data_IF_617193853475
#
_entry.id   IF_617193853475
#
_cell.length_a   1.000
_cell.length_b   1.000
_cell.length_c   1.000
_cell.angle_alpha   90.00
_cell.angle_beta   90.00
_cell.angle_gamma   90.00
#
_symmetry.space_group_name_H-M   'P 1'
#
loop_
_entity.id
_entity.type
_entity.pdbx_description
1 polymer ?
#
# COMPACT_ATOMS: atom_id res chain seq x y z
N UNK A 1 46.63 6.42 -34.92
CA UNK A 1 45.77 6.48 -34.47
C UNK A 1 44.10 5.83 -34.80
N UNK A 2 44.13 4.71 -34.44
CA UNK A 2 42.67 4.25 -34.99
C UNK A 2 41.41 5.05 -34.62
N UNK A 3 40.90 5.32 -35.74
CA UNK A 3 39.31 6.09 -35.59
C UNK A 3 38.36 4.84 -35.18
N UNK A 4 38.24 4.61 -34.00
CA UNK A 4 37.16 4.21 -33.61
C UNK A 4 35.84 4.50 -34.06
N UNK A 5 35.20 3.34 -35.34
CA UNK A 5 33.45 3.67 -35.63
C UNK A 5 33.01 3.53 -34.68
N UNK A 6 32.37 4.73 -33.84
CA UNK A 6 31.11 4.43 -33.01
C UNK A 6 29.75 3.20 -34.11
N UNK A 7 29.88 2.26 -33.33
CA UNK A 7 29.09 1.32 -33.80
C UNK A 7 27.12 2.18 -33.39
N UNK A 8 26.77 2.50 -33.88
CA UNK A 8 25.39 2.85 -33.66
C UNK A 8 24.74 1.03 -32.79
N UNK A 9 25.07 1.14 -31.63
CA UNK A 9 24.32 0.13 -30.55
C UNK A 9 23.03 0.44 -30.91
N UNK A 10 22.28 0.03 -30.84
CA UNK A 10 20.71 0.10 -30.54
C UNK A 10 20.89 -0.78 -29.62
N UNK A 11 19.94 0.19 -28.08
CA UNK A 11 20.29 -0.16 -27.06
C UNK A 11 19.94 -1.32 -27.27
N UNK A 12 20.28 -2.45 -26.31
CA UNK A 12 19.80 -3.79 -26.41
C UNK A 12 18.35 -3.87 -25.57
N UNK A 13 18.22 -3.06 -25.18
CA UNK A 13 16.45 -2.97 -24.79
C UNK A 13 15.59 -2.68 -25.80
N UNK A 14 15.95 -2.21 -26.79
CA UNK A 14 15.05 -2.01 -27.71
C UNK A 14 15.16 -3.21 -28.77
N UNK A 15 15.92 -4.29 -28.77
CA UNK A 15 16.20 -5.29 -28.90
C UNK A 15 15.02 -6.67 -29.05
N UNK A 16 13.91 -6.94 -30.16
CA UNK A 16 13.18 -7.52 -29.69
C UNK A 16 11.71 -6.74 -28.97
N UNK A 17 12.11 -5.78 -28.15
CA UNK A 17 10.72 -4.95 -27.81
C UNK A 17 10.01 -5.08 -28.47
N UNK A 18 9.94 -4.21 -29.79
CA UNK A 18 8.93 -3.95 -30.49
C UNK A 18 7.89 -5.04 -30.89
N UNK A 19 8.90 -6.48 -31.23
CA UNK A 19 8.10 -7.70 -31.35
C UNK A 19 7.01 -7.96 -30.65
N UNK A 20 7.53 -7.70 -29.06
CA UNK A 20 6.88 -8.17 -27.76
C UNK A 20 5.25 -7.25 -28.09
N UNK A 21 5.51 -5.38 -28.79
CA UNK A 21 4.45 -4.60 -28.06
C UNK A 21 3.41 -5.32 -29.21
N UNK A 22 3.79 -5.46 -30.37
CA UNK A 22 3.02 -6.09 -31.99
C UNK A 22 2.66 -7.06 -31.84
N UNK A 23 2.93 -8.14 -31.30
CA UNK A 23 2.44 -8.98 -30.72
C UNK A 23 1.72 -9.52 -29.45
N UNK A 24 1.41 -8.45 -29.25
CA UNK A 24 0.16 -8.33 -27.94
C UNK A 24 -0.99 -8.15 -28.23
N UNK A 25 -1.86 -8.12 -27.16
CA UNK A 25 -3.47 -7.52 -27.34
C UNK A 25 -3.21 -6.07 -27.37
N UNK A 26 -4.16 -5.94 -28.35
CA UNK A 26 -5.14 -4.53 -28.28
C UNK A 26 -6.08 -4.00 -27.84
N UNK A 27 -6.16 -3.40 -26.55
CA UNK A 27 -7.15 -2.77 -25.87
C UNK A 27 -8.62 -2.28 -26.44
N UNK A 28 -9.53 -2.12 -26.32
CA UNK A 28 -10.82 -1.35 -26.50
C UNK A 28 -10.78 -0.09 -27.44
N UNK A 29 -9.89 0.84 -26.54
CA UNK A 29 -9.33 1.79 -26.83
C UNK A 29 -7.96 1.67 -27.76
N UNK A 30 -7.69 1.28 -27.99
CA UNK A 30 -6.66 1.44 -29.47
C UNK A 30 -4.91 1.35 -28.63
N UNK A 31 -4.72 0.98 -27.17
CA UNK A 31 -3.62 0.55 -26.75
C UNK A 31 -2.98 -0.55 -26.55
N UNK A 32 -1.40 -1.01 -26.89
CA UNK A 32 -0.97 -2.43 -26.85
C UNK A 32 -0.65 -2.75 -25.62
N UNK A 33 -1.25 -3.76 -25.45
CA UNK A 33 -1.04 -4.65 -24.04
C UNK A 33 0.02 -5.96 -24.42
N UNK A 34 1.22 -5.19 -24.39
CA UNK A 34 2.29 -6.73 -24.37
C UNK A 34 1.93 -7.72 -23.21
N UNK A 35 2.14 -9.38 -23.49
CA UNK A 35 2.23 -10.49 -22.04
C UNK A 35 3.14 -9.97 -21.94
N UNK A 36 4.66 -9.73 -22.03
CA UNK A 36 5.76 -9.91 -21.14
C UNK A 36 5.68 -8.02 -20.28
N UNK A 37 6.39 -8.13 -19.42
CA UNK A 37 6.34 -7.27 -18.28
C UNK A 37 7.41 -6.50 -18.38
N UNK A 38 8.64 -6.96 -18.69
CA UNK A 38 9.97 -6.68 -18.80
C UNK A 38 10.38 -5.58 -19.86
N UNK A 39 9.62 -5.03 -20.27
CA UNK A 39 9.55 -3.47 -21.45
C UNK A 39 9.98 -2.61 -21.22
N UNK A 40 10.27 -1.71 -21.95
CA UNK A 40 10.41 -0.22 -21.75
C UNK A 40 9.11 0.11 -21.67
N UNK A 41 8.84 1.13 -20.64
CA UNK A 41 7.47 1.56 -20.31
C UNK A 41 6.99 2.63 -21.65
N UNK A 42 6.09 2.11 -22.32
CA UNK A 42 5.55 2.70 -23.58
C UNK A 42 4.39 2.16 -23.30
N UNK A 43 2.70 3.37 -23.60
CA UNK A 43 1.62 3.44 -23.47
C UNK A 43 0.72 3.85 -24.83
N UNK A 44 1.52 3.05 -25.61
CA UNK A 44 1.03 3.38 -26.74
C UNK A 44 0.23 2.89 -27.78
N UNK A 45 -0.43 3.64 -28.97
CA UNK A 45 -0.86 2.65 -29.86
C UNK A 45 -0.33 2.44 -30.96
N UNK A 46 -0.56 1.10 -31.64
CA UNK A 46 0.25 0.84 -32.59
C UNK A 46 0.79 1.70 -34.27
N UNK A 47 -0.14 2.84 -33.89
CA UNK A 47 0.15 4.03 -35.23
C UNK A 47 1.84 4.80 -34.48
N UNK A 48 1.53 4.52 -33.13
CA UNK A 48 2.61 5.76 -32.48
C UNK A 48 4.41 5.14 -31.75
N UNK A 49 4.07 3.90 -31.85
CA UNK A 49 5.14 2.29 -31.26
C UNK A 49 6.14 3.33 -31.68
N UNK A 50 6.25 2.92 -32.87
CA UNK A 50 7.88 2.83 -33.83
C UNK A 50 8.28 4.63 -33.53
N UNK A 51 7.87 5.72 -33.38
CA UNK A 51 8.05 7.04 -32.77
C UNK A 51 8.28 7.05 -31.40
N UNK A 52 7.41 6.27 -30.04
CA UNK A 52 7.96 6.30 -29.05
C UNK A 52 9.40 5.21 -29.40
N UNK A 53 9.33 4.56 -29.64
CA UNK A 53 10.61 3.45 -30.26
C UNK A 53 11.74 4.63 -30.47
N UNK A 54 11.49 5.59 -30.97
CA UNK A 54 12.54 6.28 -32.21
C UNK A 54 13.14 7.59 -30.89
N UNK A 55 11.74 8.01 -30.29
CA UNK A 55 12.62 8.71 -28.69
C UNK A 55 13.01 8.75 -27.83
N UNK A 56 12.76 7.22 -27.56
CA UNK A 56 13.29 6.42 -26.52
C UNK A 56 15.34 6.03 -27.06
N UNK A 57 15.23 5.47 -28.41
CA UNK A 57 16.64 5.47 -29.03
C UNK A 57 17.58 6.80 -29.11
N UNK A 58 17.11 7.53 -29.09
CA UNK A 58 17.74 8.86 -29.49
C UNK A 58 17.90 9.65 -28.19
N UNK A 59 17.02 9.67 -26.95
CA UNK A 59 17.83 9.81 -25.85
C UNK A 59 18.56 8.77 -25.13
N UNK A 60 18.69 7.37 -25.27
CA UNK A 60 19.78 6.77 -25.13
C UNK A 60 20.79 6.68 -25.63
N UNK A 61 21.24 7.23 -26.96
CA UNK A 61 22.06 7.88 -27.40
C UNK A 61 23.04 8.98 -26.92
N UNK A 62 22.15 10.04 -26.65
CA UNK A 62 22.43 11.24 -26.14
C UNK A 62 22.80 11.06 -24.50
N UNK A 63 22.59 10.23 -23.83
CA UNK A 63 22.66 9.68 -22.44
C UNK A 63 23.90 9.09 -22.39
N UNK A 64 24.54 8.43 -23.36
CA UNK A 64 25.36 7.64 -23.75
C UNK A 64 26.99 8.93 -23.91
N UNK A 65 26.50 9.90 -24.66
CA UNK A 65 27.08 10.73 -24.99
C UNK A 65 27.83 11.25 -23.51
N UNK A 66 26.85 12.05 -22.41
CA UNK A 66 27.28 12.24 -21.16
C UNK A 66 27.77 10.99 -20.40
N UNK A 67 27.52 9.80 -20.67
CA UNK A 67 28.02 8.90 -19.72
C UNK A 67 27.02 8.37 -18.80
N UNK A 68 26.09 8.71 -19.33
CA UNK A 68 24.60 7.87 -18.94
C UNK A 68 23.82 6.89 -19.53
N UNK A 69 23.30 6.39 -18.72
CA UNK A 69 22.76 5.20 -19.11
C UNK A 69 20.89 4.73 -19.51
N UNK A 70 20.19 4.09 -20.35
CA UNK A 70 18.81 3.85 -20.17
C UNK A 70 18.80 2.36 -20.10
N UNK A 71 18.03 2.01 -18.82
CA UNK A 71 17.85 0.53 -18.89
C UNK A 71 16.24 0.40 -18.30
N UNK A 72 15.78 -0.80 -18.52
CA UNK A 72 14.70 -1.21 -17.63
C UNK A 72 15.48 -1.75 -16.29
N UNK A 73 14.85 -1.41 -15.33
CA UNK A 73 15.12 -1.58 -13.94
C UNK A 73 15.20 -3.03 -13.13
N UNK A 74 16.33 -3.33 -12.65
CA UNK A 74 16.18 -4.71 -12.02
C UNK A 74 15.57 -4.72 -10.48
N UNK A 75 15.41 -6.14 -10.12
CA UNK A 75 14.25 -6.70 -8.98
C UNK A 75 14.67 -5.96 -7.62
N UNK A 76 16.10 -6.09 -7.72
CA UNK A 76 17.04 -5.47 -6.51
C UNK A 76 17.22 -4.04 -6.37
N UNK A 77 16.62 -3.25 -7.09
CA UNK A 77 16.93 -1.63 -7.23
C UNK A 77 15.65 -0.83 -6.04
N UNK A 78 14.77 -1.61 -5.67
CA UNK A 78 14.20 -0.54 -4.53
C UNK A 78 12.89 0.61 -5.64
N UNK A 79 13.70 0.46 -7.08
CA UNK A 79 12.84 1.78 -7.87
C UNK A 79 11.09 1.51 -7.66
N UNK A 80 10.69 2.39 -7.85
CA UNK A 80 8.77 2.52 -7.93
C UNK A 80 8.45 3.03 -9.41
N UNK A 81 7.55 2.51 -9.90
CA UNK A 81 6.83 3.07 -11.19
C UNK A 81 5.98 3.63 -11.04
N UNK A 82 5.91 4.71 -11.25
CA UNK A 82 4.95 5.98 -10.85
C UNK A 82 3.79 5.47 -12.29
N UNK A 83 2.80 5.38 -11.61
CA UNK A 83 1.08 5.30 -12.27
C UNK A 83 1.24 6.08 -13.37
N UNK A 84 0.42 6.31 -14.43
CA UNK A 84 -0.25 7.21 -15.18
C UNK A 84 -1.60 7.56 -14.43
N UNK A 85 -1.53 8.84 -13.85
CA UNK A 85 -2.66 9.13 -13.28
C UNK A 85 -3.97 10.35 -13.88
N UNK A 86 -4.60 10.93 -13.09
CA UNK A 86 -5.91 11.74 -14.11
C UNK A 86 -5.03 12.47 -14.83
N UNK A 87 -4.11 13.44 -14.28
CA UNK A 87 -3.68 14.64 -15.00
C UNK A 87 -3.50 14.48 -16.63
N UNK A 88 -2.88 13.16 -16.96
CA UNK A 88 -2.72 12.71 -18.49
C UNK A 88 -4.10 13.05 -19.21
N UNK A 89 -4.47 13.34 -18.68
CA UNK A 89 -6.11 13.11 -19.12
C UNK A 89 -7.12 11.75 -18.98
N UNK A 90 -6.64 10.78 -18.37
CA UNK A 90 -7.21 9.95 -18.17
C UNK A 90 -7.86 9.82 -16.89
N UNK A 91 -9.54 9.67 -16.97
CA UNK A 91 -10.40 10.03 -15.79
C UNK A 91 -10.56 8.78 -15.31
N UNK A 92 -10.96 8.67 -13.87
CA UNK A 92 -11.46 7.65 -13.83
C UNK A 92 -11.80 6.43 -14.24
N UNK A 93 -11.58 4.80 -15.12
CA UNK A 93 -12.34 4.38 -15.55
C UNK A 93 -13.77 3.76 -14.89
N UNK A 94 -14.51 3.32 -15.91
CA UNK A 94 -15.73 2.61 -15.40
C UNK A 94 -15.01 1.36 -15.29
N UNK A 95 -15.94 0.85 -14.20
CA UNK A 95 -15.56 -0.79 -13.74
C UNK A 95 -15.54 -1.81 -15.15
N UNK A 96 -16.08 -1.22 -16.61
CA UNK A 96 -15.93 -1.97 -17.34
C UNK A 96 -14.50 -1.42 -18.38
N UNK A 97 -13.74 -0.77 -18.06
CA UNK A 97 -12.61 -0.17 -18.79
C UNK A 97 -11.47 -1.13 -18.42
N UNK A 98 -11.15 -1.75 -19.61
CA UNK A 98 -9.71 -2.53 -19.32
C UNK A 98 -8.11 -1.88 -18.91
N UNK A 99 -8.08 -2.10 -18.27
CA UNK A 99 -6.28 -0.97 -17.22
C UNK A 99 -5.56 -1.16 -18.49
N UNK A 100 -5.11 0.09 -18.53
CA UNK A 100 -3.66 -0.41 -19.24
C UNK A 100 -2.82 -1.28 -19.14
N UNK A 101 -2.07 -1.29 -19.83
CA UNK A 101 -0.39 -2.23 -19.56
C UNK A 101 0.25 -1.13 -18.50
N UNK A 102 1.01 -2.12 -18.21
CA UNK A 102 2.19 -1.27 -17.01
C UNK A 102 3.56 -2.28 -17.23
N UNK A 103 4.49 -2.04 -17.52
CA UNK A 103 5.79 -2.85 -17.53
C UNK A 103 5.53 -3.55 -15.05
N UNK A 104 6.41 -4.27 -15.32
CA UNK A 104 6.35 -4.96 -14.04
C UNK A 104 7.54 -4.07 -13.38
N UNK A 105 8.27 -3.63 -13.94
CA UNK A 105 9.60 -2.42 -13.72
C UNK A 105 10.02 -1.35 -14.77
N UNK A 106 10.48 0.14 -13.50
CA UNK A 106 10.18 1.21 -13.80
C UNK A 106 11.31 1.26 -15.38
N UNK A 107 11.38 1.79 -16.62
CA UNK A 107 12.55 2.65 -17.28
C UNK A 107 13.31 3.67 -16.96
N UNK A 108 14.57 3.42 -16.41
CA UNK A 108 15.32 4.15 -15.43
C UNK A 108 16.49 5.25 -16.31
N UNK A 109 16.67 6.28 -16.34
CA UNK A 109 17.64 6.36 -16.69
C UNK A 109 18.96 6.80 -15.24
N UNK A 110 20.29 6.21 -15.58
CA UNK A 110 21.54 6.44 -15.03
C UNK A 110 22.12 7.69 -14.80
N UNK A 111 22.00 8.32 -13.93
CA UNK A 111 23.03 9.66 -13.74
C UNK A 111 23.81 9.82 -12.43
N UNK A 112 25.03 9.33 -12.93
CA UNK A 112 26.11 9.07 -11.51
C UNK A 112 25.26 8.07 -10.59
N UNK A 113 24.59 7.70 -9.20
CA UNK A 113 24.59 7.23 -8.40
C UNK A 113 22.76 7.45 -8.51
N UNK A 114 21.74 8.54 -9.02
CA UNK A 114 20.46 8.57 -8.98
C UNK A 114 20.21 8.30 -10.23
N UNK A 115 18.73 7.43 -9.76
CA UNK A 115 17.91 7.14 -11.36
C UNK A 115 16.98 7.57 -11.46
N UNK A 116 16.70 8.13 -12.63
CA UNK A 116 15.21 9.19 -12.99
C UNK A 116 14.17 7.72 -13.66
N UNK A 117 12.90 8.02 -13.47
CA UNK A 117 12.21 6.64 -14.05
C UNK A 117 11.56 7.51 -15.76
N UNK A 118 11.74 6.81 -16.72
CA UNK A 118 11.23 7.37 -17.71
C UNK A 118 9.68 7.29 -18.37
N UNK A 119 8.58 7.35 -18.75
CA UNK A 119 7.59 6.72 -19.42
C UNK A 119 7.49 7.56 -20.34
N UNK A 120 7.06 6.66 -21.74
CA UNK A 120 6.37 7.69 -22.74
C UNK A 120 5.32 6.83 -23.01
N UNK A 121 4.39 7.95 -22.89
CA UNK A 121 2.78 7.24 -23.22
C UNK A 121 1.93 8.67 -24.18
N UNK A 122 1.10 8.25 -25.01
CA UNK A 122 0.03 8.83 -25.90
C UNK A 122 -1.06 8.86 -25.10
N UNK A 123 -0.67 10.72 -25.15
CA UNK A 123 -2.07 11.75 -24.80
C UNK A 123 -3.19 10.77 -25.23
N UNK A 124 -4.32 10.92 -24.65
CA UNK A 124 -5.83 10.81 -24.86
C UNK A 124 -6.55 12.27 -25.14
N UNK A 125 -7.22 12.10 -25.92
CA UNK A 125 -8.45 13.55 -25.94
C UNK A 125 -9.95 13.08 -25.86
N UNK A 126 -11.06 14.11 -25.45
CA UNK A 126 -12.29 13.78 -25.46
C UNK A 126 -12.49 14.06 -27.22
N UNK A 127 -13.21 12.78 -27.42
CA UNK A 127 -14.17 12.90 -28.81
C UNK A 127 -15.51 12.56 -28.78
N UNK A 128 -16.33 13.56 -29.42
CA UNK A 128 -17.69 12.67 -29.85
C UNK A 128 -17.75 12.00 -30.94
N UNK A 129 -18.13 10.61 -30.38
CA UNK A 129 -18.36 9.48 -31.20
C UNK A 129 -19.59 9.11 -31.46
N UNK A 130 -19.88 8.44 -32.61
CA UNK A 130 -21.14 7.67 -32.71
C UNK A 130 -21.45 6.39 -32.91
N UNK A 131 -22.79 5.89 -32.36
CA UNK A 131 -22.56 3.87 -32.41
C UNK A 131 -22.97 4.06 -34.12
N UNK A 132 -21.97 3.94 -34.75
CA UNK A 132 -22.38 2.96 -36.43
C UNK A 132 -21.46 1.56 -36.86
N UNK A 133 -22.58 0.95 -37.16
CA UNK A 133 -22.72 -0.35 -37.57
C UNK A 133 -21.72 -1.52 -36.43
N UNK A 134 -22.20 -1.06 -35.25
CA UNK A 134 -21.21 -2.22 -34.35
C UNK A 134 -20.63 -1.67 -34.02
N UNK A 135 -20.08 -0.12 -33.69
CA UNK A 135 -18.50 0.36 -33.42
C UNK A 135 -18.78 1.42 -33.22
N UNK A 136 -17.88 2.41 -32.44
CA UNK A 136 -18.29 3.97 -32.09
C UNK A 136 -16.99 4.66 -32.93
N UNK A 137 -17.54 5.63 -33.79
CA UNK A 137 -16.73 5.81 -34.72
C UNK A 137 -17.01 7.28 -34.76
N UNK A 138 -15.51 8.41 -34.81
CA UNK A 138 -15.49 9.68 -33.92
C UNK A 138 -16.60 10.48 -35.46
N UNK A 139 -17.21 11.42 -34.74
CA UNK A 139 -18.49 12.54 -35.56
C UNK A 139 -18.06 13.11 -36.72
N UNK A 140 -16.80 13.57 -36.83
CA UNK A 140 -16.40 13.71 -38.23
C UNK A 140 -15.59 12.82 -39.31
N UNK A 141 -15.68 11.88 -38.86
CA UNK A 141 -15.24 10.08 -39.75
C UNK A 141 -16.52 9.61 -39.94
N UNK A 142 -17.17 9.80 -38.94
CA UNK A 142 -19.66 9.28 -39.58
C UNK A 142 -19.72 10.31 -40.34
N UNK A 143 -19.57 11.47 -40.36
CA UNK A 143 -20.13 12.51 -41.65
C UNK A 143 -19.41 12.07 -42.87
N UNK A 144 -17.83 11.88 -43.15
CA UNK A 144 -17.94 10.99 -44.31
C UNK A 144 -17.99 9.73 -44.41
N UNK A 145 -18.28 8.84 -43.99
CA UNK A 145 -18.87 7.04 -44.14
C UNK A 145 -20.40 7.57 -44.55
N UNK A 146 -20.93 8.06 -43.75
CA UNK A 146 -22.45 8.50 -44.34
C UNK A 146 -22.85 9.89 -44.87
N UNK A 147 -22.72 10.78 -45.26
CA UNK A 147 -22.81 11.96 -45.58
C UNK A 147 -24.70 12.20 -45.03
N UNK A 148 -25.45 11.30 -45.36
CA UNK A 148 -26.97 11.38 -45.24
C UNK A 148 -27.08 11.10 -43.84
N UNK A 149 -26.84 11.12 -43.55
CA UNK A 149 -26.49 10.74 -41.40
C UNK A 149 -27.04 11.76 -40.69
N UNK A 150 -26.65 12.82 -41.05
CA UNK A 150 -26.89 14.42 -40.40
C UNK A 150 -28.38 15.28 -41.13
N UNK A 151 -28.98 14.65 -42.16
CA UNK A 151 -29.95 15.48 -42.70
C UNK A 151 -30.84 15.32 -41.61
N UNK A 152 -31.80 16.17 -41.08
CA UNK A 152 -32.63 16.80 -40.47
C UNK A 152 -33.57 16.06 -40.85
N UNK A 153 -34.25 16.10 -42.00
CA UNK A 153 -35.08 14.95 -42.29
C UNK A 153 -35.19 13.15 -41.96
N UNK A 154 -33.95 12.74 -41.25
CA UNK A 154 -34.00 11.38 -41.56
C UNK A 154 -33.91 11.02 -39.77
N UNK A 155 -35.31 11.19 -39.16
CA UNK A 155 -35.28 10.94 -37.72
C UNK A 155 -34.52 9.61 -36.76
N UNK A 156 -33.14 9.77 -37.67
CA UNK A 156 -32.33 8.39 -36.86
C UNK A 156 -31.55 8.77 -35.72
N UNK A 157 -31.87 8.11 -34.51
CA UNK A 157 -31.27 8.91 -33.32
C UNK A 157 -30.09 7.79 -33.49
N UNK A 158 -29.24 8.18 -33.45
CA UNK A 158 -27.61 7.48 -32.93
C UNK A 158 -27.30 8.29 -32.14
N UNK A 159 -27.32 6.83 -31.39
CA UNK A 159 -26.14 6.67 -29.78
C UNK A 159 -24.95 7.63 -29.92
N UNK A 160 -24.79 8.42 -29.36
CA UNK A 160 -23.86 9.12 -28.89
C UNK A 160 -23.35 9.36 -27.65
N UNK A 161 -21.84 9.52 -27.50
CA UNK A 161 -21.06 9.13 -26.45
C UNK A 161 -20.06 9.58 -26.75
N UNK A 162 -19.46 10.75 -25.73
CA UNK A 162 -18.58 11.25 -25.28
C UNK A 162 -17.65 9.83 -24.76
N UNK A 163 -16.34 9.68 -25.87
CA UNK A 163 -15.28 8.52 -25.40
C UNK A 163 -13.79 9.35 -25.52
N UNK A 164 -12.83 8.86 -24.72
CA UNK A 164 -11.47 9.10 -24.41
C UNK A 164 -10.92 8.50 -25.38
N UNK A 165 -10.00 8.87 -26.80
CA UNK A 165 -9.44 8.21 -27.95
C UNK A 165 -8.18 8.59 -27.75
N UNK A 166 -7.15 7.92 -28.36
CA UNK A 166 -5.67 8.42 -28.31
C UNK A 166 -5.78 9.33 -29.12
N UNK A 167 -4.67 10.83 -29.00
CA UNK A 167 -4.68 11.54 -29.81
C UNK A 167 -3.46 11.55 -30.61
N UNK A 168 -2.73 10.66 -30.82
CA UNK A 168 -1.21 9.98 -31.58
C UNK A 168 -0.33 11.29 -31.26
N UNK A 169 -0.47 12.03 -30.11
CA UNK A 169 0.39 13.08 -29.37
C UNK A 169 1.41 12.29 -28.25
N UNK A 170 2.62 12.40 -28.49
CA UNK A 170 3.86 11.48 -27.33
C UNK A 170 3.90 12.52 -26.12
N UNK A 171 3.78 11.93 -25.11
CA UNK A 171 4.60 12.81 -23.93
C UNK A 171 5.40 11.41 -23.63
N UNK A 172 6.63 12.35 -23.03
CA UNK A 172 7.30 11.89 -21.99
C UNK A 172 7.34 12.39 -20.59
N UNK A 173 7.07 11.21 -19.71
CA UNK A 173 7.48 11.80 -18.46
C UNK A 173 8.45 11.26 -17.96
N UNK A 174 9.23 12.10 -17.24
CA UNK A 174 9.86 12.20 -15.66
C UNK A 174 9.69 11.97 -14.75
N UNK A 175 10.21 10.98 -13.69
CA UNK A 175 9.89 11.13 -12.47
C UNK A 175 10.84 10.72 -11.34
N UNK A 176 10.84 10.60 -10.29
CA UNK A 176 11.40 10.19 -9.27
C UNK A 176 10.77 8.68 -8.99
N UNK A 177 11.94 7.53 -8.79
CA UNK A 177 11.62 6.26 -8.96
C UNK A 177 11.94 5.93 -6.99
N UNK A 178 12.26 6.94 -6.74
CA UNK A 178 12.11 6.64 -5.00
C UNK A 178 10.66 6.88 -4.18
N UNK A 179 10.27 6.45 -3.45
CA UNK A 179 8.99 6.50 -2.98
C UNK A 179 8.55 7.40 -2.01
N UNK A 180 10.42 7.56 -1.27
CA UNK A 180 9.89 9.01 -0.51
C UNK A 180 10.27 10.57 -1.16
N UNK A 181 10.38 10.60 -2.55
CA UNK A 181 10.91 11.93 -3.43
C UNK A 181 9.69 12.04 -4.11
N UNK A 182 8.78 12.51 -3.92
CA UNK A 182 8.18 13.08 -5.30
C UNK A 182 8.13 14.24 -6.24
N UNK A 183 8.69 13.83 -7.29
CA UNK A 183 8.95 14.87 -8.26
C UNK A 183 8.73 13.80 -9.67
N UNK A 184 7.98 15.15 -10.52
CA UNK A 184 7.81 14.60 -12.03
C UNK A 184 7.93 15.62 -12.89
N UNK A 185 7.79 15.62 -14.37
CA UNK A 185 7.91 16.53 -15.38
C UNK A 185 7.55 15.83 -16.69
N UNK A 186 6.87 16.61 -17.47
CA UNK A 186 6.27 16.21 -18.23
C UNK A 186 6.72 16.77 -19.47
N UNK A 187 7.27 16.49 -20.62
CA UNK A 187 7.65 16.76 -22.05
C UNK A 187 6.36 16.63 -22.98
N UNK A 188 6.17 17.50 -24.01
CA UNK A 188 4.84 16.92 -24.87
C UNK A 188 4.88 17.50 -26.67
N UNK A 189 4.51 16.43 -27.43
CA UNK A 189 4.59 16.99 -28.89
C UNK A 189 4.05 18.06 -29.62
N UNK A 190 3.28 18.89 -28.22
CA UNK A 190 2.64 20.46 -28.68
C UNK A 190 3.90 21.44 -28.62
N UNK A 191 4.78 21.60 -27.87
CA UNK A 191 5.97 21.99 -28.12
C UNK A 191 6.93 21.87 -29.31
N UNK A 192 6.81 20.77 -30.22
CA UNK A 192 7.46 20.03 -31.10
C UNK A 192 8.12 18.95 -30.76
N UNK A 193 8.28 17.68 -31.80
CA UNK A 193 8.43 16.82 -31.91
C UNK A 193 9.66 16.39 -30.60
N UNK A 194 9.58 15.34 -29.87
CA UNK A 194 10.36 14.96 -28.50
C UNK A 194 11.85 14.81 -29.55
N UNK A 195 11.91 13.93 -30.22
CA UNK A 195 12.76 14.04 -30.72
C UNK A 195 14.08 15.07 -30.58
N UNK A 196 13.29 16.31 -31.30
CA UNK A 196 13.87 17.28 -31.48
C UNK A 196 14.70 17.99 -30.48
N UNK A 197 13.54 17.66 -29.11
CA UNK A 197 13.93 18.30 -27.59
C UNK A 197 14.73 17.71 -26.85
N UNK A 198 15.51 16.51 -27.60
CA UNK A 198 15.74 15.38 -26.64
C UNK A 198 16.92 16.58 -26.42
N UNK A 199 17.69 17.29 -26.66
CA UNK A 199 19.04 17.45 -26.29
C UNK A 199 18.79 18.40 -24.64
N UNK A 200 17.67 19.03 -24.83
CA UNK A 200 16.88 19.97 -23.59
C UNK A 200 16.49 18.97 -22.46
N UNK A 201 15.64 18.22 -22.81
CA UNK A 201 15.35 16.68 -22.09
C UNK A 201 16.57 16.43 -21.34
N UNK A 202 18.10 16.09 -22.02
CA UNK A 202 18.79 15.54 -21.58
C UNK A 202 19.57 16.45 -20.64
N UNK A 203 19.82 17.75 -20.77
CA UNK A 203 20.36 19.04 -19.86
C UNK A 203 19.38 18.97 -18.98
N UNK A 204 18.29 18.99 -19.04
CA UNK A 204 17.41 19.10 -17.55
C UNK A 204 17.68 18.22 -16.39
N UNK A 205 17.51 17.11 -17.44
CA UNK A 205 17.27 15.53 -16.69
C UNK A 205 18.65 15.78 -15.53
N UNK A 206 20.07 16.11 -16.32
CA UNK A 206 21.30 15.87 -15.40
C UNK A 206 21.41 16.98 -14.42
N UNK A 207 21.06 18.35 -14.51
CA UNK A 207 20.73 19.22 -13.64
C UNK A 207 19.53 18.88 -12.72
N UNK A 208 18.53 18.15 -12.82
CA UNK A 208 17.70 17.59 -12.21
C UNK A 208 18.22 16.52 -11.14
N UNK A 209 19.20 15.77 -11.86
CA UNK A 209 19.25 14.37 -10.92
C UNK A 209 20.44 15.30 -9.98
N UNK A 210 20.99 16.02 -9.56
CA UNK A 210 22.29 16.90 -8.31
C UNK A 210 21.20 17.32 -7.20
N UNK A 211 20.46 17.81 -8.04
CA UNK A 211 18.95 18.43 -6.59
C UNK A 211 18.25 17.12 -6.32
N UNK A 212 18.12 16.45 -7.02
CA UNK A 212 17.22 14.58 -6.53
C UNK A 212 17.91 13.79 -5.83
N UNK A 213 19.60 13.84 -5.80
CA UNK A 213 20.26 13.50 -4.96
C UNK A 213 20.17 13.67 -3.71
N UNK A 214 20.05 15.38 -3.80
CA UNK A 214 20.02 15.70 -2.25
C UNK A 214 18.61 15.66 -1.65
N UNK A 215 17.51 15.72 -2.29
CA UNK A 215 16.25 15.14 -2.01
C UNK A 215 16.32 14.05 -1.04
N UNK A 216 16.82 13.22 -2.20
CA UNK A 216 16.77 11.47 -1.75
C UNK A 216 17.29 11.36 -0.42
N UNK A 217 18.58 11.78 -0.38
CA UNK A 217 19.70 11.72 1.06
C UNK A 217 18.75 12.25 2.00
N UNK A 218 18.46 13.49 2.00
CA UNK A 218 17.80 14.08 2.93
C UNK A 218 16.68 12.97 3.79
N UNK A 219 15.50 12.67 2.48
CA UNK A 219 14.40 11.77 2.75
C UNK A 219 14.91 10.16 3.80
N UNK A 220 16.10 9.88 2.93
CA UNK A 220 16.68 8.58 3.52
C UNK A 220 17.24 8.67 5.35
N UNK A 221 17.72 9.97 5.31
CA UNK A 221 18.22 10.27 6.20
C UNK A 221 17.33 10.67 7.45
N UNK A 222 16.13 11.05 7.03
CA UNK A 222 14.69 11.43 8.47
C UNK A 222 14.16 9.98 8.27
N UNK A 223 13.95 9.24 6.99
CA UNK A 223 13.13 7.47 7.44
C UNK A 223 13.98 6.96 8.56
N UNK A 224 15.46 7.02 8.67
CA UNK A 224 16.50 6.27 9.30
C UNK A 224 16.49 7.12 10.65
N UNK A 225 16.23 8.37 11.16
CA UNK A 225 15.60 8.70 12.14
C UNK A 225 14.22 8.32 12.75
N UNK A 226 13.06 8.31 12.17
CA UNK A 226 11.70 7.86 12.17
C UNK A 226 11.75 6.89 12.68
N UNK A 227 12.42 5.90 11.96
CA UNK A 227 12.61 4.36 12.51
C UNK A 227 13.20 3.94 13.44
N UNK A 228 14.19 4.86 14.44
CA UNK A 228 14.97 4.81 15.32
C UNK A 228 14.00 5.52 16.61
N UNK A 229 13.10 6.47 16.04
CA UNK A 229 12.44 6.98 16.74
C UNK A 229 11.45 6.15 17.51
N UNK A 230 10.53 4.92 16.46
CA UNK A 230 9.48 4.30 16.56
C UNK A 230 10.11 2.78 17.04
N UNK A 231 11.33 2.51 16.66
CA UNK A 231 12.00 1.82 17.69
C UNK A 231 12.28 1.67 19.14
N UNK A 232 12.44 2.91 19.62
CA UNK A 232 12.19 3.38 20.83
C UNK A 232 11.18 3.64 21.88
N UNK A 233 10.10 4.29 20.97
CA UNK A 233 8.74 4.77 21.06
C UNK A 233 8.15 2.65 21.30
N UNK A 234 8.36 2.12 20.66
CA UNK A 234 7.41 0.47 20.64
C UNK A 234 8.44 -0.03 21.85
N UNK A 235 9.86 0.04 21.89
CA UNK A 235 10.21 -0.81 23.04
C UNK A 235 9.85 -0.10 24.43
N UNK A 236 9.41 1.47 24.76
CA UNK A 236 9.10 1.57 25.60
C UNK A 236 7.15 1.19 25.66
N UNK A 237 6.77 1.50 25.30
CA UNK A 237 5.58 0.84 24.88
C UNK A 237 5.36 -0.69 25.49
N UNK A 238 6.54 -1.38 25.44
CA UNK A 238 6.31 -3.09 25.81
C UNK A 238 6.77 -3.29 27.26
N UNK A 239 7.87 -2.49 27.50
CA UNK A 239 7.70 -2.07 29.26
C UNK A 239 7.39 -1.97 29.70
N UNK A 240 5.94 -0.47 29.54
CA UNK A 240 5.18 -0.16 30.07
C UNK A 240 3.91 -1.32 30.53
N UNK A 241 3.67 -1.98 29.23
CA UNK A 241 2.56 -2.73 29.32
C UNK A 241 2.94 -4.10 30.37
N UNK A 242 3.93 -4.45 30.22
CA UNK A 242 4.49 -4.99 31.60
C UNK A 242 4.97 -4.75 32.80
N UNK A 243 4.81 -3.76 32.98
CA UNK A 243 5.17 -3.44 33.92
C UNK A 243 3.37 -3.04 34.98
N UNK A 244 2.37 -2.75 34.05
CA UNK A 244 1.10 -2.45 33.66
C UNK A 244 0.28 -3.65 34.23
N UNK A 245 1.04 -5.02 33.62
CA UNK A 245 0.23 -6.20 33.75
C UNK A 245 0.97 -6.86 35.24
N UNK A 246 2.20 -6.50 35.83
CA UNK A 246 2.48 -7.19 36.70
C UNK A 246 1.75 -6.37 38.11
N UNK A 247 1.37 -4.68 37.85
CA UNK A 247 0.70 -4.50 39.11
C UNK A 247 -0.94 -5.11 39.04
N UNK A 248 -1.68 -4.87 37.34
CA UNK A 248 -2.70 -5.58 38.00
C UNK A 248 -2.77 -6.74 38.74
N UNK A 249 -1.72 -7.65 38.03
CA UNK A 249 -1.36 -9.36 38.60
C UNK A 249 -1.76 -9.58 39.98
N UNK A 250 -0.84 -7.88 40.79
CA UNK A 250 -0.68 -8.11 41.90
C UNK A 250 -2.14 -7.52 42.90
N UNK A 251 -2.70 -6.68 42.50
CA UNK A 251 -4.29 -6.43 42.92
C UNK A 251 -4.88 -7.32 42.74
N UNK A 252 -5.04 -8.41 41.64
CA UNK A 252 -5.55 -9.36 41.70
C UNK A 252 -5.64 -10.42 42.68
N UNK A 253 -4.21 -10.84 42.83
CA UNK A 253 -3.89 -11.76 43.78
C UNK A 253 -4.09 -11.18 45.90
N UNK A 254 -3.76 -9.62 46.04
CA UNK A 254 -4.19 -9.32 46.89
C UNK A 254 -5.59 -9.31 47.04
N UNK A 255 -6.16 -9.00 46.08
CA UNK A 255 -8.02 -9.13 46.37
C UNK A 255 -8.79 -10.54 46.84
N UNK A 256 -7.48 -11.59 46.05
CA UNK A 256 -8.22 -12.68 46.27
C UNK A 256 -7.55 -13.01 47.41
N UNK A 257 -6.94 -13.19 48.48
CA UNK A 257 -6.27 -12.93 49.58
C UNK A 257 -7.22 -12.51 50.27
N UNK A 258 -7.32 -11.39 50.42
CA UNK A 258 -8.43 -10.43 51.08
C UNK A 258 -9.99 -11.50 51.72
N UNK A 259 -9.98 -11.81 50.21
CA UNK A 259 -11.26 -12.82 50.52
C UNK A 259 -11.35 -13.90 51.25
N UNK A 260 -10.31 -14.49 50.98
CA UNK A 260 -9.97 -15.58 51.94
C UNK A 260 -9.94 -15.79 53.15
N UNK A 261 -9.83 -14.43 53.66
CA UNK A 261 -9.47 -13.82 54.78
C UNK A 261 -10.55 -13.50 55.48
N UNK A 262 -11.32 -13.01 54.93
CA UNK A 262 -12.62 -12.41 54.68
C UNK A 262 -13.71 -13.61 55.05
N UNK A 263 -13.84 -14.80 54.32
CA UNK A 263 -14.42 -15.84 53.86
C UNK A 263 -14.27 -16.72 55.56
N UNK A 264 -12.58 -16.77 56.15
CA UNK A 264 -12.44 -17.73 56.96
C UNK A 264 -12.61 -16.85 58.39
N UNK A 265 -12.26 -15.63 58.44
CA UNK A 265 -13.05 -14.66 59.37
C UNK A 265 -14.27 -14.77 59.87
N UNK A 266 -15.36 -14.90 58.68
CA UNK A 266 -16.21 -15.05 58.50
C UNK A 266 -17.07 -16.37 59.16
N UNK A 267 -16.48 -17.58 58.75
CA UNK A 267 -16.60 -18.83 59.27
C UNK A 267 -15.92 -18.91 60.96
N UNK A 268 -14.96 -18.64 61.39
CA UNK A 268 -14.71 -18.19 62.96
C UNK A 268 -15.72 -18.00 63.86
N UNK A 269 -16.36 -16.52 63.20
CA UNK A 269 -17.15 -16.26 63.63
C UNK A 269 -18.36 -16.69 63.78
N UNK A 270 -18.81 -17.54 63.01
CA UNK A 270 -20.18 -18.61 62.65
C UNK A 270 -19.83 -20.00 64.05
N UNK A 271 -18.72 -20.39 63.48
CA UNK A 271 -17.97 -21.44 64.85
C UNK A 271 -18.42 -21.31 65.99
N UNK A 272 -17.45 -19.78 66.63
CA UNK A 272 -17.58 -19.53 67.93
C UNK A 272 -19.26 -19.19 68.57
N UNK A 273 -20.23 -18.68 67.59
CA UNK A 273 -21.42 -18.57 67.97
C UNK A 273 -22.23 -19.83 68.13
N UNK A 274 -21.98 -21.08 67.19
CA UNK A 274 -22.55 -22.19 67.48
C UNK A 274 -21.70 -23.18 68.60
N UNK A 275 -20.48 -22.72 69.37
CA UNK A 275 -20.20 -22.95 70.36
C UNK A 275 -20.10 -22.36 71.86
N UNK A 276 -20.47 -21.35 72.10
CA UNK A 276 -21.45 -20.23 72.47
C UNK A 276 -22.55 -21.22 73.08
N UNK A 277 -23.44 -21.59 71.69
CA UNK A 277 -24.74 -21.71 71.96
C UNK A 277 -24.61 -23.03 72.47
N UNK A 278 -24.04 -24.36 72.19
CA UNK A 278 -23.54 -25.58 72.44
C UNK A 278 -22.90 -25.25 74.00
N UNK A 279 -21.94 -24.52 75.13
CA UNK A 279 -21.99 -24.31 76.15
C UNK A 279 -23.31 -23.61 77.15
N UNK A 280 -23.90 -22.78 76.46
CA UNK A 280 -25.32 -22.14 76.91
C UNK A 280 -26.45 -23.67 77.24
N UNK A 281 -25.94 -24.23 76.57
CA UNK A 281 -27.19 -25.95 76.48
C UNK A 281 -26.80 -26.13 77.72
N UNK A 282 -25.78 -26.58 78.65
CA UNK A 282 -25.68 -27.19 79.50
C UNK A 282 -26.27 -26.65 81.06
N UNK A 283 -27.15 -25.54 80.96
CA UNK A 283 -27.75 -25.11 81.78
C UNK A 283 -29.12 -25.09 81.85
N UNK A 284 -29.79 -25.96 80.47
CA UNK A 284 -30.89 -26.37 80.41
C UNK A 284 -31.23 -27.75 80.84
N UNK A 285 -32.77 -27.87 80.84
CA UNK A 285 -33.32 -29.69 81.52
C UNK A 285 -32.71 -30.09 80.33
N UNK A 286 -33.31 -31.81 80.07
CA UNK A 286 -32.11 -32.20 79.14
C UNK A 286 -33.04 -32.65 77.99
N UNK A 287 -34.70 -32.14 78.17
CA UNK A 287 -35.42 -32.13 76.74
C UNK A 287 -35.30 -30.96 76.02
N UNK A 288 -35.13 -29.74 76.25
CA UNK A 288 -34.68 -28.62 75.73
C UNK A 288 -33.39 -28.38 75.32
N UNK A 289 -32.45 -29.10 75.91
CA UNK A 289 -31.13 -29.23 75.67
C UNK A 289 -31.02 -30.24 74.19
N UNK A 290 -31.35 -31.34 73.90
CA UNK A 290 -31.90 -32.19 72.87
C UNK A 290 -32.07 -31.26 71.59
N UNK A 291 -33.41 -30.83 71.98
CA UNK A 291 -34.49 -29.92 70.61
C UNK A 291 -33.37 -29.07 70.71
N UNK A 292 -32.40 -28.46 71.35
CA UNK A 292 -31.55 -27.19 71.11
C UNK A 292 -29.96 -27.86 70.30
N UNK A 293 -29.79 -28.85 70.61
CA UNK A 293 -28.44 -29.30 70.31
C UNK A 293 -28.80 -30.55 68.34
N UNK A 294 -29.94 -30.91 67.67
CA UNK A 294 -30.79 -30.96 66.92
C UNK A 294 -30.41 -29.59 65.79
N UNK A 295 -31.26 -28.70 66.14
CA UNK A 295 -31.18 -27.96 65.79
C UNK A 295 -29.73 -26.87 65.28
N UNK A 296 -28.97 -27.17 66.26
CA UNK A 296 -27.59 -26.68 65.99
C UNK A 296 -26.79 -27.38 64.80
N UNK A 297 -27.00 -28.91 64.74
CA UNK A 297 -26.60 -29.93 64.14
C UNK A 297 -26.90 -29.63 62.56
N UNK A 298 -28.49 -29.27 62.71
CA UNK A 298 -29.11 -28.95 61.15
C UNK A 298 -28.63 -27.80 60.53
N UNK A 299 -28.12 -26.70 61.63
CA UNK A 299 -28.01 -25.40 61.02
C UNK A 299 -26.67 -25.72 60.49
N UNK A 300 -25.50 -25.64 61.30
CA UNK A 300 -24.61 -26.63 60.85
C UNK A 300 -24.22 -27.29 59.95
N UNK A 301 -24.92 -28.07 59.37
CA UNK A 301 -24.95 -29.20 57.99
C UNK A 301 -25.21 -28.13 56.99
N UNK A 302 -26.22 -26.88 56.81
CA UNK A 302 -26.29 -25.98 55.91
C UNK A 302 -24.74 -25.11 55.39
N UNK A 303 -24.11 -25.06 56.56
CA UNK A 303 -23.13 -23.93 56.30
C UNK A 303 -22.08 -24.53 55.83
N UNK A 304 -21.46 -24.25 54.74
CA UNK A 304 -19.87 -25.13 54.41
C UNK A 304 -18.99 -23.89 54.48
N UNK A 305 -18.02 -24.53 55.18
CA UNK A 305 -16.60 -23.64 55.67
C UNK A 305 -15.42 -23.66 55.26
N UNK A 306 -15.17 -22.70 54.44
CA UNK A 306 -13.69 -22.93 53.78
C UNK A 306 -12.37 -23.15 54.83
N UNK A 307 -11.56 -23.87 54.62
CA UNK A 307 -10.24 -24.60 55.49
C UNK A 307 -9.93 -23.41 54.87
N UNK A 308 -8.93 -22.34 56.22
CA UNK A 308 -8.20 -21.05 55.68
C UNK A 308 -7.19 -21.93 55.14
N UNK A 309 -6.18 -22.80 55.54
CA UNK A 309 -5.21 -23.45 55.27
C UNK A 309 -5.08 -24.38 53.96
N UNK A 310 -6.35 -25.01 53.33
CA UNK A 310 -6.27 -25.15 52.37
C UNK A 310 -6.84 -24.21 50.95
N UNK A 311 -7.71 -23.04 51.34
CA UNK A 311 -8.17 -21.36 50.69
C UNK A 311 -6.69 -21.21 50.20
N UNK A 312 -5.72 -21.20 51.44
CA UNK A 312 -4.23 -20.43 51.27
C UNK A 312 -3.55 -21.04 50.07
N UNK A 313 -3.19 -22.39 50.44
CA UNK A 313 -2.95 -23.05 49.55
C UNK A 313 -2.66 -23.32 48.11
N UNK A 314 -4.42 -22.88 47.93
CA UNK A 314 -4.69 -22.82 46.48
C UNK A 314 -4.34 -21.53 46.09
N UNK A 315 -4.00 -20.28 46.52
CA UNK A 315 -3.73 -19.13 46.45
C UNK A 315 -2.48 -18.88 45.59
N UNK A 316 -2.87 -18.36 44.45
CA UNK A 316 -2.01 -17.77 43.75
C UNK A 316 -0.95 -16.62 44.36
N UNK A 317 0.19 -17.02 44.33
CA UNK A 317 1.33 -15.68 44.68
C UNK A 317 1.34 -14.48 43.11
N UNK A 318 1.24 -13.52 43.81
CA UNK A 318 1.42 -12.14 42.80
C UNK A 318 2.97 -12.49 42.23
N UNK A 319 2.96 -12.01 41.20
CA UNK A 319 4.41 -11.91 40.60
C UNK A 319 5.23 -10.65 41.31
N UNK A 320 6.77 -11.23 40.78
CA UNK A 320 7.61 -10.17 41.74
C UNK A 320 7.28 -8.61 41.47
N UNK A 321 7.45 -7.49 42.26
CA UNK A 321 7.78 -6.40 41.89
C UNK A 321 8.30 -6.13 40.77
N UNK A 322 7.64 -5.08 39.60
CA UNK A 322 8.57 -4.26 38.48
C UNK A 322 10.09 -3.60 39.00
N UNK A 323 10.97 -3.99 38.53
CA UNK A 323 12.37 -3.55 38.02
C UNK A 323 11.75 -2.16 38.67
N UNK A 324 12.46 -1.13 39.27
CA UNK A 324 12.46 0.28 39.48
C UNK A 324 12.89 0.82 38.21
#
# INVERSE_FOLDING_TARGET
>A
MPTSKKASTRSAMMIGSLGSFTSGRVAGDGYLKPTKRNLPDFVVTEPTLLRAASVLQKLANRFCDVNCRISVACNEGGYTRKALGNEDGRLKRSAFETNLWSPGLPTLVLIGDVAIGLSIYEQTVEKEMVYLDGQYVPVKEAKEIKPGLWDRKTKTFYRRSTQRVASKRLCLRAYSPYARVAWEYTWTEDKGSLVRQSDDIVAYLVDRATTLRIEVEKADRQAAEDRRRWEAESAAAILQYERSRIIQAREESLKNLLKIIEEWSHGRKVQAFFDDIADKSFAMNNEDRAQLLAKVQEAKSLLVYADGAEALMSWASPPPKPAE
#
